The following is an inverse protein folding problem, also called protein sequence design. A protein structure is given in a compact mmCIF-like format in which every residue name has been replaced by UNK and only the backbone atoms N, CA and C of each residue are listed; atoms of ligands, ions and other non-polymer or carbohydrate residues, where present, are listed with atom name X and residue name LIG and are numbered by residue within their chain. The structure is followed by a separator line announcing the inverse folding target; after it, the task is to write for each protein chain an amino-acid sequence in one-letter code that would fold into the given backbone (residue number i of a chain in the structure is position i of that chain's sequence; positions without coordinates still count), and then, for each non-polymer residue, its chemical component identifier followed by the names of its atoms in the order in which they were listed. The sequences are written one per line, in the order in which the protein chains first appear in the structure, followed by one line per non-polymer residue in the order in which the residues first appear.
data_IF_238367988652
#
_entry.id   IF_238367988652
#
_cell.length_a   1.000
_cell.length_b   1.000
_cell.length_c   1.000
_cell.angle_alpha   90.00
_cell.angle_beta   90.00
_cell.angle_gamma   90.00
#
_symmetry.space_group_name_H-M   'P 1'
#
loop_
_entity.id
_entity.type
_entity.pdbx_description
1 polymer ?
#
# COMPACT_ATOMS: atom_id res chain seq x y z
N UNK A 1 1.66 17.69 -11.02
CA UNK A 1 0.92 16.43 -9.82
C UNK A 1 1.39 17.48 -8.49
N UNK A 2 0.88 16.93 -7.48
CA UNK A 2 1.38 17.67 -6.84
C UNK A 2 1.95 15.71 -5.59
N UNK A 3 2.60 16.16 -4.44
CA UNK A 3 2.89 14.94 -4.19
C UNK A 3 1.91 13.89 -3.66
N UNK A 4 2.06 12.47 -3.20
CA UNK A 4 1.04 11.58 -3.03
C UNK A 4 0.82 11.67 -1.59
N UNK A 5 -0.15 11.59 -0.89
CA UNK A 5 -0.22 11.66 0.15
C UNK A 5 -0.13 9.53 0.77
N UNK A 6 0.73 9.68 1.64
CA UNK A 6 0.91 7.84 1.68
C UNK A 6 1.08 7.81 3.68
N UNK A 7 0.69 7.04 4.21
CA UNK A 7 1.18 5.64 5.52
C UNK A 7 2.02 4.75 4.86
N UNK A 8 2.93 4.60 5.40
CA UNK A 8 4.30 3.60 4.89
C UNK A 8 3.85 2.68 6.50
N UNK A 9 4.03 1.72 6.48
CA UNK A 9 4.07 0.35 7.67
C UNK A 9 5.16 -0.35 6.95
N UNK A 10 5.88 -0.51 8.18
CA UNK A 10 6.89 -1.02 8.05
C UNK A 10 6.94 -2.87 8.62
N UNK A 11 7.78 -3.46 8.31
CA UNK A 11 7.57 -5.16 8.92
C UNK A 11 8.01 -4.87 10.11
N UNK A 12 8.58 -3.97 11.27
CA UNK A 12 8.89 -4.07 12.42
C UNK A 12 7.01 -3.24 12.86
N UNK A 13 6.31 -3.19 12.49
CA UNK A 13 5.03 -2.39 13.05
C UNK A 13 5.16 -0.92 13.33
N UNK A 14 5.87 -0.30 12.80
CA UNK A 14 6.55 0.66 12.79
C UNK A 14 5.57 1.72 11.88
N UNK A 15 4.90 2.71 12.04
CA UNK A 15 3.95 3.45 10.74
C UNK A 15 4.38 5.32 10.91
N UNK A 16 4.93 5.13 9.84
CA UNK A 16 5.06 7.20 9.07
C UNK A 16 4.50 7.44 8.49
N UNK A 17 4.18 8.76 8.26
CA UNK A 17 2.53 9.28 7.54
C UNK A 17 3.85 10.59 7.04
N UNK A 18 3.23 11.14 5.66
CA UNK A 18 3.66 12.09 5.14
C UNK A 18 3.20 11.84 3.54
N UNK A 19 3.94 12.94 2.65
CA UNK A 19 4.41 12.53 1.01
C UNK A 19 5.70 12.33 0.28
N UNK A 20 4.96 11.73 -0.84
CA UNK A 20 6.46 11.39 -1.18
C UNK A 20 6.25 11.64 -3.41
N UNK A 21 7.17 12.21 -3.70
CA UNK A 21 6.90 12.51 -5.19
C UNK A 21 8.06 11.78 -5.89
N UNK A 22 8.85 10.75 -5.82
CA UNK A 22 9.22 9.84 -6.02
C UNK A 22 9.46 8.59 -6.17
N UNK A 23 8.45 8.17 -5.36
CA UNK A 23 8.14 6.26 -5.60
C UNK A 23 7.86 5.91 -6.62
N UNK A 24 9.27 4.67 -6.99
CA UNK A 24 8.75 4.06 -8.29
C UNK A 24 8.37 2.53 -7.82
N UNK A 25 7.63 1.63 -8.02
CA UNK A 25 7.13 -0.03 -7.81
C UNK A 25 9.04 -1.12 -8.25
N UNK A 26 9.81 -0.15 -8.93
CA UNK A 26 10.82 -0.94 -9.09
C UNK A 26 12.20 -0.52 -8.82
N UNK A 27 12.26 0.75 -7.71
CA UNK A 27 13.21 1.54 -7.01
C UNK A 27 13.23 0.41 -5.18
N UNK A 28 14.52 0.44 -5.16
CA UNK A 28 14.70 0.04 -3.81
C UNK A 28 14.69 0.71 -2.95
N UNK A 29 14.21 2.33 -3.29
CA UNK A 29 14.29 2.97 -2.13
C UNK A 29 13.80 4.83 -2.60
N UNK A 30 12.87 5.55 -1.93
CA UNK A 30 12.82 6.48 -2.32
C UNK A 30 12.95 7.34 -0.77
N UNK A 31 12.10 9.26 -0.89
CA UNK A 31 11.92 9.90 0.07
C UNK A 31 10.39 9.71 0.22
N UNK A 32 10.73 10.14 1.95
CA UNK A 32 9.58 10.50 2.55
C UNK A 32 9.32 11.83 3.36
N UNK A 33 8.77 12.86 2.82
CA UNK A 33 8.27 14.50 3.61
C UNK A 33 7.78 13.53 4.65
N UNK A 34 8.29 14.26 5.43
CA UNK A 34 7.20 14.16 6.70
C UNK A 34 7.25 15.61 7.07
N UNK A 35 6.39 15.82 8.77
CA UNK A 35 6.34 17.05 9.27
C UNK A 35 7.26 17.57 9.51
N UNK A 36 7.15 19.32 9.65
CA UNK A 36 8.11 19.55 9.86
C UNK A 36 9.45 19.81 8.81
N UNK A 37 8.68 19.23 7.52
CA UNK A 37 10.10 19.65 6.42
C UNK A 37 10.87 18.90 6.87
N UNK A 38 11.47 17.65 6.80
CA UNK A 38 11.60 16.71 7.21
C UNK A 38 11.63 15.19 6.59
N UNK A 39 13.03 15.02 5.19
CA UNK A 39 13.09 14.10 4.28
C UNK A 39 13.95 12.69 4.75
N UNK A 40 12.95 11.72 4.69
CA UNK A 40 13.90 10.82 5.20
C UNK A 40 13.77 9.28 4.17
N UNK A 41 14.60 8.76 3.89
CA UNK A 41 15.40 7.52 2.89
C UNK A 41 14.89 6.58 3.53
N UNK A 42 13.25 5.72 2.38
CA UNK A 42 12.66 4.98 2.49
C UNK A 42 13.45 3.69 1.78
N UNK A 43 13.76 2.54 2.90
CA UNK A 43 14.25 1.79 2.09
C UNK A 43 12.85 0.34 1.86
N UNK A 44 12.50 -0.37 0.59
CA UNK A 44 11.55 -0.52 0.05
C UNK A 44 11.65 -2.05 1.18
N UNK A 45 12.29 -2.47 1.02
CA UNK A 45 12.57 -4.32 1.68
C UNK A 45 12.27 -4.27 3.16
N UNK A 46 12.10 -2.88 3.45
CA UNK A 46 11.58 -2.83 4.80
C UNK A 46 10.75 -2.41 5.16
N UNK A 47 9.77 -2.66 4.24
CA UNK A 47 8.36 -1.96 4.66
C UNK A 47 7.40 -3.57 4.42
N UNK A 48 6.53 -3.65 4.67
CA UNK A 48 4.84 -3.89 4.96
C UNK A 48 4.48 -3.55 3.61
N UNK A 49 4.14 -2.45 3.66
CA UNK A 49 3.64 -1.71 2.60
C UNK A 49 3.38 -0.33 2.26
N UNK A 50 3.29 0.38 1.31
CA UNK A 50 3.21 1.82 1.17
C UNK A 50 1.59 2.09 0.80
N UNK A 51 0.95 2.69 1.60
CA UNK A 51 -0.98 3.37 1.77
C UNK A 51 -0.68 4.45 0.79
N UNK A 52 -1.45 4.64 -0.36
CA UNK A 52 -1.74 6.06 -0.85
C UNK A 52 -3.19 6.51 -0.57
N UNK A 53 -3.25 7.49 0.18
CA UNK A 53 -4.29 7.53 1.09
C UNK A 53 -4.72 8.78 0.45
N UNK A 54 -6.49 8.79 0.60
CA UNK A 54 -7.10 10.32 0.91
C UNK A 54 -6.46 11.10 1.51
N UNK A 55 -6.29 11.12 2.69
CA UNK A 55 -6.07 11.70 4.05
C UNK A 55 -4.76 10.84 5.15
N UNK A 56 -4.07 11.81 5.01
CA UNK A 56 -2.96 10.93 6.35
C UNK A 56 -3.39 10.65 7.64
N UNK A 57 -4.78 11.67 8.06
CA UNK A 57 -5.32 11.57 9.47
C UNK A 57 -5.91 9.84 9.48
N UNK A 58 -6.94 9.69 8.29
CA UNK A 58 -7.97 8.41 8.06
C UNK A 58 -8.78 8.98 8.79
N UNK A 59 -9.70 7.52 8.57
CA UNK A 59 -10.75 7.58 9.64
C UNK A 59 -10.73 6.33 9.98
N UNK A 60 -10.33 6.40 11.38
CA UNK A 60 -10.81 5.04 12.43
C UNK A 60 -11.71 4.11 12.72
N UNK A 61 -12.85 4.78 12.71
CA UNK A 61 -14.03 4.13 12.91
C UNK A 61 -14.12 3.07 11.85
N UNK A 62 -13.64 3.57 10.43
CA UNK A 62 -14.16 3.06 9.81
C UNK A 62 -13.60 1.59 9.20
N UNK A 63 -14.59 0.48 8.91
CA UNK A 63 -13.73 -0.37 8.51
C UNK A 63 -14.27 -1.19 7.19
N UNK A 64 -13.02 -1.91 6.63
CA UNK A 64 -12.87 -2.17 4.85
C UNK A 64 -14.06 -3.10 5.08
N UNK A 65 -15.20 -2.60 3.95
CA UNK A 65 -15.97 -3.75 3.28
C UNK A 65 -15.62 -5.31 2.82
N UNK A 66 -14.71 -4.60 1.28
CA UNK A 66 -14.02 -5.45 0.36
C UNK A 66 -15.10 -5.96 -0.52
N UNK A 67 -16.20 -5.55 -0.47
CA UNK A 67 -17.37 -6.08 -1.34
C UNK A 67 -17.64 -5.63 -2.56
N UNK A 68 -16.77 -4.62 -2.75
CA UNK A 68 -16.98 -3.56 -4.17
C UNK A 68 -15.95 -4.41 -5.48
N UNK A 69 -16.89 -4.00 -6.95
CA UNK A 69 -16.08 -4.33 -7.78
C UNK A 69 -15.47 -3.45 -8.38
N UNK A 70 -14.37 -3.39 -8.44
CA UNK A 70 -13.73 -2.12 -8.79
C UNK A 70 -13.07 -2.62 -10.89
N UNK A 71 -13.99 -1.58 -11.37
CA UNK A 71 -14.07 -1.60 -13.17
C UNK A 71 -13.09 -1.39 -13.41
N UNK A 72 -12.29 -2.18 -14.04
CA UNK A 72 -10.51 -2.12 -14.88
C UNK A 72 -9.59 -2.19 -14.02
N UNK A 73 -10.10 -2.87 -12.89
CA UNK A 73 -9.06 -3.09 -11.91
C UNK A 73 -7.90 -4.30 -12.02
N UNK A 74 -8.43 -5.21 -12.90
CA UNK A 74 -7.78 -6.45 -13.03
C UNK A 74 -8.72 -7.58 -12.47
N UNK A 75 -7.57 -8.65 -11.92
CA UNK A 75 -7.91 -9.72 -11.13
C UNK A 75 -7.61 -9.40 -9.93
N UNK A 76 -9.29 -9.67 -8.86
CA UNK A 76 -9.14 -10.12 -7.52
C UNK A 76 -8.53 -10.26 -6.51
N UNK A 77 -7.51 -10.25 -5.44
CA UNK A 77 -6.61 -11.11 -5.25
C UNK A 77 -6.80 -10.82 -3.64
N UNK A 78 -6.76 -11.64 -3.00
CA UNK A 78 -6.22 -11.76 -1.27
C UNK A 78 -5.50 -11.86 -0.76
N UNK A 79 -4.51 -10.70 -0.04
CA UNK A 79 -3.39 -10.85 0.44
C UNK A 79 -3.06 -10.95 2.03
N UNK A 80 -2.92 -12.20 2.28
CA UNK A 80 -1.90 -12.07 4.05
C UNK A 80 -1.20 -11.91 3.80
N UNK A 81 -0.92 -10.88 5.10
CA UNK A 81 1.00 -10.47 5.43
C UNK A 81 1.01 -11.72 6.55
N UNK A 82 2.59 -11.52 6.60
CA UNK A 82 3.14 -12.07 7.49
C UNK A 82 2.78 -11.77 9.14
N UNK A 83 2.19 -10.45 9.78
CA UNK A 83 1.36 -10.29 10.83
C UNK A 83 0.53 -10.97 11.06
N UNK A 84 -0.78 -11.36 9.98
CA UNK A 84 -1.85 -11.76 9.66
C UNK A 84 -2.48 -11.06 9.46
N UNK A 85 -2.22 -10.00 9.04
CA UNK A 85 -3.30 -9.08 8.03
C UNK A 85 -3.98 -9.40 6.79
N UNK A 86 -5.27 -9.23 7.07
CA UNK A 86 -5.83 -9.52 5.07
C UNK A 86 -6.36 -8.42 4.26
N UNK A 87 -6.29 -8.25 3.35
CA UNK A 87 -6.89 -6.80 2.87
C UNK A 87 -7.13 -7.48 1.55
N UNK A 88 -7.74 -7.16 0.65
CA UNK A 88 -8.74 -7.87 -0.57
C UNK A 88 -8.82 -6.73 -1.24
N UNK A 89 -8.46 -7.02 -2.57
CA UNK A 89 -8.30 -6.09 -3.53
C UNK A 89 -8.20 -6.42 -5.19
N UNK A 90 -7.94 -5.41 -6.18
CA UNK A 90 -7.91 -5.92 -7.18
C UNK A 90 -6.60 -5.49 -7.66
N UNK A 91 -5.71 -6.37 -8.71
CA UNK A 91 -4.49 -6.01 -9.57
C UNK A 91 -4.57 -6.48 -10.74
N UNK A 92 -3.82 -5.70 -11.44
CA UNK A 92 -3.38 -5.57 -12.83
C UNK A 92 -2.31 -6.10 -13.20
N UNK A 93 -1.42 -6.46 -12.94
CA UNK A 93 -0.15 -6.99 -13.32
C UNK A 93 1.06 -7.73 -12.05
N UNK A 94 0.51 -8.81 -11.54
CA UNK A 94 1.03 -9.17 -10.38
C UNK A 94 2.22 -10.43 -11.32
N UNK A 95 3.48 -10.10 -10.41
CA UNK A 95 4.37 -11.04 -11.54
C UNK A 95 5.46 -11.23 -9.21
N UNK A 96 5.31 -12.46 -9.35
CA UNK A 96 5.91 -13.11 -8.52
C UNK A 96 7.33 -12.83 -8.11
N UNK A 97 8.61 -12.23 -9.16
CA UNK A 97 9.48 -11.77 -9.07
C UNK A 97 9.64 -10.35 -8.69
N UNK A 98 8.88 -10.07 -8.54
CA UNK A 98 9.00 -8.38 -8.53
C UNK A 98 9.20 -8.17 -6.69
N UNK A 99 9.53 -7.01 -6.32
CA UNK A 99 9.74 -6.83 -4.97
C UNK A 99 8.72 -6.12 -4.92
N UNK A 100 7.39 -6.36 -5.29
CA UNK A 100 5.83 -5.72 -4.53
C UNK A 100 5.29 -5.30 -5.75
N UNK A 101 3.72 -5.31 -5.68
CA UNK A 101 2.72 -4.94 -6.19
C UNK A 101 1.68 -4.12 -6.36
N UNK A 102 0.93 -3.14 -7.12
CA UNK A 102 -0.08 -2.36 -6.63
C UNK A 102 -1.28 -3.11 -6.65
N UNK A 103 -2.27 -2.22 -5.83
CA UNK A 103 -3.47 -3.08 -5.80
C UNK A 103 -4.40 -2.12 -5.33
N UNK A 104 -5.70 -2.54 -5.74
CA UNK A 104 -6.43 -1.28 -5.86
C UNK A 104 -7.63 -2.10 -4.80
N UNK A 105 -7.87 -1.68 -3.30
CA UNK A 105 -8.67 -1.90 -2.41
C UNK A 105 -10.22 -2.38 -3.22
N UNK A 106 -10.80 -3.66 -2.49
CA UNK A 106 -12.24 -3.47 -3.11
C UNK A 106 -13.36 -2.58 -2.19
N UNK A 107 -13.14 -1.84 -2.03
CA UNK A 107 -13.56 -0.82 -1.05
C UNK A 107 -13.64 0.56 -1.85
N UNK A 108 -14.50 0.81 -2.17
CA UNK A 108 -14.33 2.46 -2.96
C UNK A 108 -14.74 3.62 -2.07
N UNK A 109 -15.29 3.16 -0.96
CA UNK A 109 -14.95 4.03 0.45
C UNK A 109 -13.71 4.52 1.43
N UNK A 110 -12.76 3.39 1.11
CA UNK A 110 -11.67 3.12 1.39
C UNK A 110 -10.63 4.60 1.89
N UNK A 111 -10.12 4.33 2.52
CA UNK A 111 -9.15 5.69 2.40
C UNK A 111 -8.19 5.55 1.53
N UNK A 112 -7.78 4.25 1.90
CA UNK A 112 -6.89 3.87 0.85
C UNK A 112 -6.97 3.64 -0.50
N UNK A 113 -6.57 4.79 -1.71
CA UNK A 113 -6.79 4.82 -3.16
C UNK A 113 -5.81 3.62 -3.95
N UNK A 114 -4.85 3.16 -3.10
CA UNK A 114 -3.81 2.18 -3.53
C UNK A 114 -3.10 1.46 -2.86
N UNK A 115 -2.59 0.41 -3.05
CA UNK A 115 -1.79 -0.14 -1.64
C UNK A 115 -0.39 -0.97 -2.78
N UNK A 116 0.41 -0.32 -2.43
CA UNK A 116 1.76 -0.93 -2.95
C UNK A 116 2.14 -2.13 -1.55
N UNK A 117 1.76 -3.39 -2.18
CA UNK A 117 2.49 -4.51 -1.47
C UNK A 117 3.46 -4.80 -1.66
N UNK A 118 4.63 -4.71 -0.22
CA UNK A 118 5.72 -5.22 -0.66
C UNK A 118 5.39 -7.07 -0.44
N UNK A 119 6.28 -7.68 -1.74
CA UNK A 119 6.37 -9.09 -1.50
C UNK A 119 6.62 -9.86 -0.51
N UNK A 120 8.21 -9.35 0.14
CA UNK A 120 8.54 -10.34 0.84
C UNK A 120 7.77 -10.62 2.57
N UNK A 121 6.97 -8.86 2.88
CA UNK A 121 5.64 -8.90 3.85
C UNK A 121 4.43 -10.06 3.66
N UNK A 122 5.13 -10.66 2.86
CA UNK A 122 3.60 -11.42 2.49
C UNK A 122 3.78 -12.81 2.58
N UNK A 123 3.02 -13.41 3.20
CA UNK A 123 2.50 -14.81 3.70
C UNK A 123 1.73 -15.30 2.72
N UNK A 124 1.14 -15.14 1.74
CA UNK A 124 -0.03 -15.64 0.81
C UNK A 124 -0.11 -14.63 -0.06
N UNK A 125 -0.61 -14.26 -1.21
CA UNK A 125 -1.47 -13.99 -2.38
C UNK A 125 -2.23 -15.27 -3.25
N UNK A 126 -3.87 -14.96 -2.82
CA UNK A 126 -4.96 -15.80 -3.14
C UNK A 126 -5.44 -15.24 -4.50
N UNK A 127 -5.71 -15.60 -5.50
CA UNK A 127 -6.75 -15.19 -6.72
C UNK A 127 -7.94 -16.04 -6.28
N UNK A 128 -9.12 -14.80 -6.29
CA UNK A 128 -10.37 -15.49 -5.89
C UNK A 128 -11.15 -15.57 -7.36
#
# INVERSE_FOLDING_TARGET
MGPNKVVIKLKDGTVKKGSTTDFLPNRASFHLNGQNETVETIEVEALKAVFFVKDVEGNKDYNETYQDVIQGGGKKVQVEFDDGEIIVGYVLGYSPDRQGFNMTPADLNSNNERIFVVASATKSVTFL
#
